data_IF_726202269586
#
_entry.id   IF_726202269586
#
_cell.length_a   1.000
_cell.length_b   1.000
_cell.length_c   1.000
_cell.angle_alpha   90.00
_cell.angle_beta   90.00
_cell.angle_gamma   90.00
#
_symmetry.space_group_name_H-M   'P 1'
#
loop_
_entity.id
_entity.type
_entity.pdbx_description
1 polymer ?
#
# COMPACT_ATOMS: atom_id res chain seq x y z
N UNK A 1 -45.37 54.37 63.90
CA UNK A 1 -46.20 53.44 62.38
C UNK A 1 -45.01 53.33 61.91
N UNK A 2 -44.31 51.92 61.60
CA UNK A 2 -43.29 51.27 60.66
C UNK A 2 -43.88 50.74 59.52
N UNK A 3 -43.56 51.20 58.61
CA UNK A 3 -43.84 50.58 57.12
C UNK A 3 -43.14 49.79 56.89
N UNK A 4 -42.91 48.75 56.56
CA UNK A 4 -42.18 47.20 56.56
C UNK A 4 -42.00 46.98 54.97
N UNK A 5 -41.38 47.94 54.35
CA UNK A 5 -41.14 47.42 52.67
C UNK A 5 -40.96 45.65 52.58
N UNK A 6 -41.25 44.91 51.65
CA UNK A 6 -40.94 43.90 51.09
C UNK A 6 -39.95 43.64 49.86
N UNK A 7 -38.95 43.38 49.82
CA UNK A 7 -37.80 43.46 48.83
C UNK A 7 -37.84 41.59 48.22
N UNK A 8 -39.22 41.58 46.70
CA UNK A 8 -38.69 40.46 46.16
C UNK A 8 -37.79 40.78 45.51
N UNK A 9 -36.43 39.71 45.81
CA UNK A 9 -35.65 38.91 44.89
C UNK A 9 -36.00 38.48 43.92
N UNK A 10 -35.76 38.85 42.78
CA UNK A 10 -35.84 38.19 41.39
C UNK A 10 -34.29 37.14 40.98
N UNK A 11 -34.56 36.04 41.17
CA UNK A 11 -33.38 35.40 40.72
C UNK A 11 -33.49 35.04 39.19
N UNK A 12 -32.45 35.47 38.55
CA UNK A 12 -32.55 35.78 37.18
C UNK A 12 -31.08 34.16 37.04
N UNK A 13 -31.95 32.94 36.76
CA UNK A 13 -31.32 31.99 36.23
C UNK A 13 -30.81 31.94 35.18
N UNK A 14 -29.28 32.23 34.58
CA UNK A 14 -28.40 32.47 33.64
C UNK A 14 -28.64 30.72 32.98
N UNK A 15 -29.19 30.00 32.10
CA UNK A 15 -29.24 28.90 31.53
C UNK A 15 -27.75 29.39 30.76
N UNK A 16 -26.80 28.69 31.28
CA UNK A 16 -25.62 28.59 29.88
C UNK A 16 -25.63 27.24 29.27
N UNK A 17 -26.21 27.53 28.26
CA UNK A 17 -26.01 26.35 27.60
C UNK A 17 -24.29 25.94 26.86
N UNK A 18 -23.88 25.22 27.37
CA UNK A 18 -22.73 24.77 27.30
C UNK A 18 -23.22 24.42 25.61
N UNK A 19 -22.53 25.03 24.54
CA UNK A 19 -22.73 24.45 23.36
C UNK A 19 -21.13 23.65 23.34
N UNK A 20 -21.51 22.75 23.02
CA UNK A 20 -20.17 21.63 23.11
C UNK A 20 -19.83 22.56 20.85
N UNK A 21 -18.47 21.97 21.09
CA UNK A 21 -18.24 22.39 19.45
C UNK A 21 -18.87 21.59 18.90
N UNK A 22 -19.96 22.55 18.12
CA UNK A 22 -20.39 21.72 16.99
C UNK A 22 -19.90 22.01 15.84
N UNK A 23 -19.72 20.38 15.22
CA UNK A 23 -18.70 19.93 14.00
C UNK A 23 -19.61 20.48 13.57
N UNK A 24 -18.97 20.73 12.33
CA UNK A 24 -19.54 21.43 11.28
C UNK A 24 -20.05 20.03 10.62
N UNK A 25 -21.04 19.71 10.20
CA UNK A 25 -21.85 18.46 9.28
C UNK A 25 -21.04 18.50 8.20
N UNK A 26 -20.54 17.31 7.63
CA UNK A 26 -19.85 16.98 6.65
C UNK A 26 -21.13 17.03 5.55
N UNK A 27 -20.82 18.06 4.50
CA UNK A 27 -22.21 18.02 3.46
C UNK A 27 -21.54 17.63 2.23
N UNK A 28 -22.26 17.44 0.96
CA UNK A 28 -21.58 17.35 -0.49
C UNK A 28 -21.13 16.16 -0.83
N UNK A 29 -21.16 16.39 -2.08
CA UNK A 29 -20.46 15.00 -2.75
C UNK A 29 -19.30 14.73 -2.64
N UNK A 30 -19.02 13.16 -2.67
CA UNK A 30 -17.62 12.64 -2.67
C UNK A 30 -16.99 11.37 -3.41
N UNK A 31 -16.54 11.51 -4.56
CA UNK A 31 -15.71 10.41 -5.57
C UNK A 31 -14.40 9.88 -4.85
N UNK A 32 -14.45 8.26 -5.08
CA UNK A 32 -13.80 8.14 -4.53
C UNK A 32 -13.39 6.77 -5.40
N UNK A 33 -12.47 6.34 -6.19
CA UNK A 33 -11.93 5.88 -6.91
C UNK A 33 -10.95 4.98 -6.36
N UNK A 34 -10.74 3.43 -6.41
CA UNK A 34 -10.41 2.27 -6.05
C UNK A 34 -9.89 1.02 -6.81
N UNK A 35 -8.63 1.19 -6.85
CA UNK A 35 -7.93 -0.36 -7.43
C UNK A 35 -8.23 -1.67 -6.76
N UNK A 36 -8.87 -1.57 -5.66
CA UNK A 36 -8.81 -2.70 -4.70
C UNK A 36 -10.37 -4.11 -5.45
N UNK A 37 -9.86 -4.16 -6.45
CA UNK A 37 -10.52 -5.36 -7.06
C UNK A 37 -10.53 -7.17 -6.32
N UNK A 38 -9.41 -7.00 -5.85
CA UNK A 38 -9.45 -8.37 -4.65
C UNK A 38 -10.93 -8.39 -3.85
N UNK A 39 -11.45 -9.48 -3.58
CA UNK A 39 -12.83 -9.62 -2.98
C UNK A 39 -12.32 -9.16 -1.32
N UNK A 40 -11.33 -9.92 -0.65
CA UNK A 40 -11.18 -9.50 0.88
C UNK A 40 -11.05 -7.75 0.80
N UNK A 41 -9.62 -7.44 0.43
CA UNK A 41 -9.07 -5.77 0.46
C UNK A 41 -10.67 -5.06 0.19
N UNK A 42 -11.45 -5.48 -1.06
CA UNK A 42 -12.56 -4.41 -1.64
C UNK A 42 -13.36 -4.42 -0.55
N UNK A 43 -13.92 -6.23 -0.01
CA UNK A 43 -15.19 -5.87 1.27
C UNK A 43 -14.62 -4.79 2.65
N UNK A 44 -13.33 -5.06 2.76
CA UNK A 44 -12.58 -3.92 3.81
C UNK A 44 -13.04 -2.33 3.57
N UNK A 45 -12.59 -2.20 2.21
CA UNK A 45 -12.60 -0.68 1.55
C UNK A 45 -13.89 -0.57 1.77
N UNK A 46 -14.96 -1.21 1.17
CA UNK A 46 -16.55 -0.71 1.21
C UNK A 46 -17.26 -0.63 2.89
N UNK A 47 -17.01 -1.59 3.71
CA UNK A 47 -16.68 -1.46 5.02
C UNK A 47 -16.49 -0.42 6.03
N UNK A 48 -15.61 0.46 5.62
CA UNK A 48 -15.12 1.32 6.04
C UNK A 48 -15.48 2.37 5.21
N UNK A 49 -15.51 2.88 3.98
CA UNK A 49 -16.61 3.35 3.08
C UNK A 49 -18.14 3.82 3.81
N UNK A 50 -18.85 2.55 4.05
CA UNK A 50 -19.63 2.29 4.91
C UNK A 50 -19.74 3.17 5.96
N UNK A 51 -19.33 2.59 6.98
CA UNK A 51 -18.83 3.46 8.29
C UNK A 51 -18.86 5.16 7.69
N UNK A 52 -17.89 5.31 7.33
CA UNK A 52 -17.96 6.81 7.09
C UNK A 52 -18.78 7.30 6.80
N UNK A 53 -19.77 7.18 5.74
CA UNK A 53 -20.95 7.36 4.99
C UNK A 53 -21.93 7.49 6.12
N UNK A 54 -22.26 6.61 7.10
CA UNK A 54 -23.02 6.34 8.23
C UNK A 54 -22.87 7.36 9.27
N UNK A 55 -21.40 8.17 9.61
CA UNK A 55 -21.21 8.81 10.37
C UNK A 55 -21.27 10.19 9.75
N UNK A 56 -21.29 10.50 8.43
CA UNK A 56 -21.48 11.85 7.91
C UNK A 56 -22.54 11.50 6.86
N UNK A 57 -23.86 11.58 7.17
CA UNK A 57 -25.35 11.59 6.39
C UNK A 57 -25.50 12.89 5.45
N UNK A 58 -24.86 13.44 5.71
CA UNK A 58 -25.35 15.01 4.58
C UNK A 58 -24.12 14.62 3.40
N UNK A 59 -23.22 13.43 3.28
CA UNK A 59 -22.13 13.32 2.48
C UNK A 59 -22.82 12.44 1.45
N UNK A 60 -23.05 12.50 0.25
CA UNK A 60 -23.16 11.69 -0.91
C UNK A 60 -21.98 11.15 -1.45
N UNK A 61 -21.57 9.85 -1.24
CA UNK A 61 -20.61 9.03 -1.50
C UNK A 61 -20.60 8.29 -2.98
N UNK A 62 -19.90 8.17 -4.10
CA UNK A 62 -19.74 7.81 -5.10
C UNK A 62 -18.32 6.81 -5.02
N UNK A 63 -18.22 5.50 -5.08
CA UNK A 63 -17.44 4.80 -5.33
C UNK A 63 -17.09 3.89 -6.27
N UNK A 64 -16.24 4.36 -7.34
CA UNK A 64 -15.41 3.21 -8.63
C UNK A 64 -14.81 2.41 -8.15
N UNK A 65 -14.86 1.18 -8.58
CA UNK A 65 -13.78 0.16 -8.25
C UNK A 65 -13.54 -0.34 -9.74
N UNK A 66 -12.08 -0.07 -10.18
CA UNK A 66 -11.22 -0.45 -11.17
C UNK A 66 -10.96 -1.76 -11.49
N UNK A 67 -10.88 -2.39 -11.94
CA UNK A 67 -9.46 -3.68 -11.70
C UNK A 67 -7.87 -3.03 -11.95
N UNK A 68 -7.39 -3.70 -10.87
CA UNK A 68 -5.79 -3.23 -10.67
C UNK A 68 -4.62 -3.07 -12.16
N UNK A 69 -4.72 -3.73 -12.64
CA UNK A 69 -3.78 -3.67 -14.02
C UNK A 69 -4.83 -2.54 -14.78
N UNK A 70 -5.77 -2.20 -14.78
CA UNK A 70 -6.99 -1.22 -16.14
C UNK A 70 -6.49 -0.14 -14.90
N UNK A 71 -6.70 0.00 -14.21
CA UNK A 71 -6.21 1.26 -12.87
C UNK A 71 -4.96 1.91 -13.02
N UNK A 72 -3.88 0.88 -13.25
CA UNK A 72 -2.29 1.69 -13.60
C UNK A 72 -2.39 1.99 -14.90
N UNK A 73 -3.07 2.01 -16.01
CA UNK A 73 -2.98 2.32 -17.16
C UNK A 73 -3.86 3.49 -17.38
N UNK A 74 -4.85 3.43 -16.47
CA UNK A 74 -6.43 4.85 -16.15
C UNK A 74 -5.73 5.97 -15.82
N UNK A 75 -5.18 5.49 -14.88
CA UNK A 75 -4.84 6.96 -13.63
C UNK A 75 -4.68 8.45 -13.95
N UNK A 76 -3.68 8.21 -14.97
CA UNK A 76 -3.54 9.25 -15.53
C UNK A 76 -3.92 9.89 -16.31
N UNK A 77 -5.18 9.35 -16.97
CA UNK A 77 -6.20 9.68 -17.73
C UNK A 77 -7.48 10.48 -16.85
N UNK A 78 -7.75 9.64 -15.61
CA UNK A 78 -8.82 10.12 -14.93
C UNK A 78 -8.39 11.41 -14.12
N UNK A 79 -7.35 11.64 -13.53
CA UNK A 79 -6.87 12.52 -12.98
C UNK A 79 -6.67 13.88 -13.48
N UNK A 80 -6.25 13.85 -14.85
CA UNK A 80 -6.06 15.04 -15.70
C UNK A 80 -7.44 15.44 -16.60
N UNK A 81 -8.50 14.65 -16.17
CA UNK A 81 -9.86 14.84 -16.68
C UNK A 81 -11.35 14.57 -16.33
N UNK A 82 -11.31 14.23 -15.16
CA UNK A 82 -12.00 14.02 -14.14
C UNK A 82 -11.80 13.69 -13.06
N UNK A 83 -10.90 14.13 -12.00
CA UNK A 83 -10.32 13.51 -11.50
C UNK A 83 -11.28 13.06 -9.92
N UNK A 84 -11.12 12.19 -9.10
CA UNK A 84 -11.44 11.76 -7.94
C UNK A 84 -11.29 12.78 -6.94
N UNK A 85 -12.18 12.83 -5.66
CA UNK A 85 -11.66 13.73 -4.55
C UNK A 85 -10.69 12.97 -4.10
N UNK A 86 -10.79 11.22 -3.99
CA UNK A 86 -9.94 10.56 -3.16
C UNK A 86 -10.09 9.17 -4.16
N UNK A 87 -8.31 8.65 -3.78
CA UNK A 87 -8.03 7.69 -4.70
C UNK A 87 -6.58 7.00 -4.48
N UNK A 88 -7.51 5.20 -4.38
CA UNK A 88 -5.75 4.63 -4.42
C UNK A 88 -4.32 4.66 -5.01
N UNK A 89 -3.41 4.45 -4.73
CA UNK A 89 -2.13 4.80 -5.44
C UNK A 89 -1.01 4.19 -4.33
N UNK A 90 0.21 3.76 -5.30
CA UNK A 90 1.48 3.56 -4.48
C UNK A 90 2.45 4.35 -4.17
N UNK A 91 2.66 4.55 -3.41
CA UNK A 91 3.61 5.07 -2.26
C UNK A 91 5.28 5.61 -2.96
N UNK A 92 5.82 6.71 -2.67
CA UNK A 92 6.94 6.80 -2.93
C UNK A 92 7.33 7.14 -4.41
N UNK A 93 8.28 6.70 -4.76
CA UNK A 93 8.69 7.39 -6.40
C UNK A 93 7.16 6.89 -7.53
N UNK A 94 6.33 5.68 -7.57
CA UNK A 94 5.14 5.63 -7.77
C UNK A 94 4.17 6.71 -7.93
N UNK A 95 3.98 7.99 -6.77
CA UNK A 95 3.28 8.23 -6.91
C UNK A 95 3.85 9.99 -6.96
N UNK A 96 5.37 10.01 -7.03
CA UNK A 96 6.29 11.27 -7.33
C UNK A 96 6.00 12.00 -8.88
N UNK A 97 5.60 11.19 -9.58
CA UNK A 97 4.82 11.89 -11.09
C UNK A 97 3.43 12.37 -11.28
N UNK A 98 2.91 12.27 -10.16
CA UNK A 98 1.47 13.52 -10.24
C UNK A 98 1.95 14.17 -9.07
N UNK A 99 2.41 14.01 -8.18
CA UNK A 99 3.06 15.12 -7.16
C UNK A 99 3.61 16.09 -8.33
N UNK A 100 4.29 15.56 -9.35
CA UNK A 100 5.53 16.64 -9.89
C UNK A 100 4.20 17.60 -10.70
N UNK A 101 3.43 16.42 -11.52
CA UNK A 101 2.56 17.44 -12.37
C UNK A 101 1.52 18.01 -11.58
N UNK A 102 1.42 18.33 -10.20
CA UNK A 102 0.39 19.37 -9.40
C UNK A 102 -0.90 18.44 -9.76
N UNK A 103 -1.10 16.95 -9.52
CA UNK A 103 -2.37 15.83 -9.67
C UNK A 103 -2.43 15.54 -7.94
N UNK A 104 -1.95 16.12 -6.94
CA UNK A 104 -2.04 15.52 -5.82
C UNK A 104 -1.68 16.45 -4.99
N UNK A 105 -2.90 16.45 -4.12
CA UNK A 105 -2.90 17.57 -3.01
C UNK A 105 -1.90 16.99 -1.99
N UNK A 106 -1.54 18.11 -0.95
CA UNK A 106 -0.58 18.15 0.25
C UNK A 106 -1.39 18.07 1.51
N UNK A 107 -1.43 17.07 2.17
CA UNK A 107 -1.86 16.60 2.99
C UNK A 107 -0.92 16.29 4.59
N UNK A 108 -0.08 17.52 4.07
CA UNK A 108 0.87 17.13 5.46
C UNK A 108 -0.16 17.22 6.72
N UNK A 109 -0.74 18.12 6.61
CA UNK A 109 -1.66 18.57 8.49
C UNK A 109 -2.37 17.13 8.94
N UNK A 110 -2.84 16.18 8.08
CA UNK A 110 -3.01 15.10 8.39
C UNK A 110 -2.20 14.11 9.30
N UNK A 111 -0.88 14.29 8.97
CA UNK A 111 -0.20 13.88 9.83
C UNK A 111 0.29 14.32 11.00
N UNK A 112 -0.29 15.43 11.36
CA UNK A 112 0.03 16.02 13.05
C UNK A 112 -1.38 15.55 13.80
N UNK A 113 -2.19 15.02 13.01
CA UNK A 113 -3.17 13.80 14.08
C UNK A 113 -2.73 12.46 14.79
N UNK A 114 -3.10 12.34 16.25
CA UNK A 114 -2.36 11.80 17.11
C UNK A 114 -2.23 10.66 16.70
N UNK A 115 -3.52 10.21 16.16
CA UNK A 115 -3.90 8.74 15.48
C UNK A 115 -2.84 8.21 14.21
N UNK A 116 -2.73 9.34 13.35
CA UNK A 116 -1.96 8.89 11.91
C UNK A 116 -0.57 9.22 12.75
N UNK A 117 -0.16 10.10 13.23
CA UNK A 117 1.30 10.15 13.49
C UNK A 117 1.74 9.08 14.57
N UNK A 118 1.35 8.61 15.50
CA UNK A 118 1.38 7.37 16.59
C UNK A 118 1.60 6.40 15.64
N UNK A 119 0.31 5.46 15.30
CA UNK A 119 -0.23 4.55 14.60
C UNK A 119 0.71 4.26 12.69
N UNK A 120 0.98 5.17 12.05
CA UNK A 120 1.74 5.40 11.03
C UNK A 120 2.72 5.97 10.59
N UNK A 121 3.90 5.91 11.96
CA UNK A 121 5.26 6.61 12.07
C UNK A 121 6.07 6.39 10.69
N UNK A 122 6.11 4.19 10.86
CA UNK A 122 6.98 3.83 10.14
C UNK A 122 7.14 4.13 8.87
N UNK A 123 5.87 4.80 8.20
CA UNK A 123 5.26 4.47 6.78
C UNK A 123 5.64 6.25 6.37
N UNK A 124 5.01 7.18 7.28
CA UNK A 124 5.54 8.64 6.75
C UNK A 124 6.34 9.10 5.59
N UNK A 125 7.86 8.11 5.82
CA UNK A 125 8.97 8.78 5.04
C UNK A 125 8.65 7.86 3.34
N UNK A 126 7.56 7.03 3.03
CA UNK A 126 7.11 6.44 2.10
C UNK A 126 5.98 7.53 1.11
N UNK A 127 5.59 7.97 2.44
CA UNK A 127 4.37 9.02 2.00
C UNK A 127 4.94 10.64 1.54
N UNK A 128 6.61 10.85 2.02
CA UNK A 128 6.92 12.25 2.05
C UNK A 128 7.95 12.50 0.28
N UNK A 129 7.37 13.32 -0.13
CA UNK A 129 8.48 13.78 -1.43
C UNK A 129 8.37 15.26 -1.05
N UNK A 130 9.45 16.10 -1.16
CA UNK A 130 9.85 17.19 -1.49
C UNK A 130 9.41 17.79 0.25
N UNK A 131 9.61 17.29 1.53
CA UNK A 131 9.41 17.18 3.28
C UNK A 131 8.05 17.53 3.36
N UNK A 132 6.93 17.29 2.14
CA UNK A 132 5.36 17.20 2.35
C UNK A 132 4.82 15.74 1.98
N UNK A 133 3.68 15.69 2.67
CA UNK A 133 3.41 13.91 2.65
C UNK A 133 1.94 14.39 1.84
N UNK A 134 1.80 13.43 0.82
CA UNK A 134 0.96 13.23 -0.23
C UNK A 134 -0.14 12.26 0.11
N UNK A 135 -0.61 11.52 0.95
CA UNK A 135 -1.56 10.70 1.35
C UNK A 135 -1.24 9.88 2.18
N UNK A 136 -1.84 9.08 2.98
CA UNK A 136 -2.05 8.24 3.84
C UNK A 136 -2.19 7.14 3.76
N UNK A 137 -1.37 5.98 4.50
CA UNK A 137 -1.22 4.17 3.80
C UNK A 137 -2.18 3.87 4.46
N UNK A 138 -3.27 3.05 3.90
CA UNK A 138 -4.45 2.10 4.36
C UNK A 138 -4.44 0.84 4.54
N UNK A 139 -3.02 0.58 3.87
CA UNK A 139 -2.51 -1.11 4.03
C UNK A 139 -0.62 -0.90 4.14
N UNK A 140 -0.01 -1.62 4.62
CA UNK A 140 0.92 -2.60 4.44
C UNK A 140 1.31 -3.74 4.41
N UNK A 141 2.22 -4.17 3.59
CA UNK A 141 2.74 -6.07 3.45
C UNK A 141 4.48 -6.04 3.40
N UNK A 142 4.67 -7.13 4.06
CA UNK A 142 6.27 -7.33 3.62
C UNK A 142 6.26 -7.70 2.53
N UNK A 143 7.74 -7.45 2.01
CA UNK A 143 8.23 -8.03 0.89
C UNK A 143 9.26 -9.22 0.68
N UNK A 144 8.58 -10.40 0.50
CA UNK A 144 9.84 -11.67 0.96
C UNK A 144 9.08 -13.13 0.01
N UNK A 145 9.83 -13.72 0.32
CA UNK A 145 9.49 -15.06 0.09
C UNK A 145 8.86 -15.83 0.76
N UNK A 146 7.46 -16.36 0.86
CA UNK A 146 6.37 -16.95 1.67
C UNK A 146 6.70 -18.72 1.55
N UNK A 147 6.86 -19.27 2.25
CA UNK A 147 6.87 -20.67 2.48
C UNK A 147 5.83 -21.51 2.99
N UNK A 148 5.68 -22.59 2.33
CA UNK A 148 5.14 -23.67 3.62
C UNK A 148 5.97 -24.42 4.28
N UNK A 149 5.45 -24.27 5.51
CA UNK A 149 5.94 -24.87 6.59
C UNK A 149 6.11 -26.13 6.81
N UNK A 150 4.99 -26.65 6.37
CA UNK A 150 4.82 -28.28 6.08
C UNK A 150 5.67 -28.81 5.15
N UNK A 151 5.71 -28.09 4.06
CA UNK A 151 6.75 -28.74 3.32
C UNK A 151 8.07 -28.79 3.61
N UNK A 152 8.54 -27.66 4.29
CA UNK A 152 9.89 -27.54 4.98
C UNK A 152 10.31 -28.29 5.68
N UNK A 153 8.95 -29.01 6.86
CA UNK A 153 9.51 -29.62 7.99
C UNK A 153 9.38 -31.56 7.03
N UNK A 154 8.72 -31.69 5.61
CA UNK A 154 8.66 -33.38 5.47
C UNK A 154 9.70 -33.29 4.53
N UNK A 155 10.46 -32.01 4.40
CA UNK A 155 12.16 -32.36 3.26
C UNK A 155 13.11 -32.04 4.02
N UNK A 156 12.83 -31.55 6.03
CA UNK A 156 14.24 -31.56 6.39
C UNK A 156 14.78 -30.23 6.39
N UNK A 157 14.37 -29.01 5.86
CA UNK A 157 15.02 -28.21 5.29
C UNK A 157 14.40 -27.04 6.08
N UNK A 158 15.45 -25.93 6.17
CA UNK A 158 15.74 -24.79 7.53
C UNK A 158 15.09 -23.60 6.34
N UNK A 159 15.34 -22.50 7.08
CA UNK A 159 15.18 -21.28 6.52
C UNK A 159 16.50 -20.74 5.87
N UNK A 160 16.50 -21.02 4.78
CA UNK A 160 17.58 -20.25 3.90
C UNK A 160 18.77 -19.10 4.45
N UNK A 161 20.17 -19.11 4.73
CA UNK A 161 20.19 -17.96 5.61
C UNK A 161 21.47 -17.43 4.42
N UNK A 162 21.40 -17.74 3.10
CA UNK A 162 21.78 -17.21 2.24
C UNK A 162 21.50 -17.75 0.85
N UNK A 163 22.10 -16.92 -0.33
CA UNK A 163 21.30 -17.12 -1.61
C UNK A 163 21.59 -18.48 -2.26
N UNK A 164 23.50 -19.32 -1.63
CA UNK A 164 23.62 -21.01 -1.48
C UNK A 164 22.41 -22.14 -1.12
N UNK A 165 22.04 -21.42 0.16
CA UNK A 165 21.01 -22.57 1.07
C UNK A 165 19.38 -22.40 -0.05
N UNK A 166 19.49 -21.48 -0.46
CA UNK A 166 18.50 -21.36 -1.07
C UNK A 166 18.27 -21.98 -2.42
N UNK A 167 19.55 -21.68 -3.02
CA UNK A 167 19.56 -22.69 -3.75
C UNK A 167 19.29 -24.07 -3.67
N UNK A 168 20.17 -24.58 -2.71
CA UNK A 168 19.87 -26.92 -2.43
C UNK A 168 18.67 -26.48 -1.66
N UNK A 169 18.12 -25.82 -0.92
CA UNK A 169 16.37 -26.00 -0.64
C UNK A 169 15.54 -26.51 -2.16
N UNK A 170 16.49 -25.46 -2.64
CA UNK A 170 15.52 -25.80 -4.41
C UNK A 170 15.75 -26.96 -4.94
N UNK A 171 16.87 -27.35 -5.03
CA UNK A 171 17.15 -28.66 -5.43
C UNK A 171 16.74 -29.68 -4.60
N UNK A 172 16.52 -29.95 -3.50
CA UNK A 172 15.93 -30.47 -2.98
C UNK A 172 14.03 -30.91 -2.83
N UNK A 173 13.48 -30.01 -3.23
CA UNK A 173 12.21 -29.60 -3.30
C UNK A 173 12.19 -29.98 -4.99
N UNK A 174 12.82 -29.77 -6.10
CA UNK A 174 12.88 -30.38 -7.19
C UNK A 174 13.07 -32.05 -7.43
N UNK A 175 13.99 -32.66 -6.66
CA UNK A 175 14.36 -33.74 -6.49
C UNK A 175 13.11 -34.24 -6.00
N UNK A 176 12.31 -34.26 -4.96
CA UNK A 176 11.24 -34.32 -4.33
C UNK A 176 9.93 -34.50 -5.24
N UNK A 177 9.94 -33.80 -6.59
CA UNK A 177 8.93 -33.56 -7.29
C UNK A 177 8.35 -32.28 -7.59
N UNK A 178 8.52 -31.49 -6.27
CA UNK A 178 7.96 -30.21 -6.58
C UNK A 178 8.57 -29.50 -7.00
N UNK A 179 8.02 -28.24 -7.13
CA UNK A 179 8.60 -26.72 -8.02
C UNK A 179 8.56 -26.11 -6.84
N UNK A 180 9.89 -25.58 -6.61
CA UNK A 180 10.24 -24.08 -5.35
C UNK A 180 9.26 -23.18 -5.38
N UNK A 181 9.40 -21.95 -6.41
CA UNK A 181 8.58 -21.05 -6.47
C UNK A 181 7.04 -20.85 -6.85
N UNK A 182 6.33 -21.12 -6.29
CA UNK A 182 4.74 -20.42 -7.08
C UNK A 182 4.89 -18.76 -7.87
N UNK A 183 4.87 -18.59 -8.95
CA UNK A 183 4.50 -17.23 -9.37
C UNK A 183 3.78 -16.93 -10.50
N UNK A 184 3.08 -16.26 -10.72
CA UNK A 184 2.69 -15.54 -11.92
C UNK A 184 2.83 -14.29 -12.68
N UNK A 185 3.39 -14.03 -13.64
CA UNK A 185 4.58 -13.12 -14.52
C UNK A 185 3.92 -12.95 -15.77
N UNK A 186 1.97 -13.33 -15.67
CA UNK A 186 1.28 -12.62 -17.16
C UNK A 186 1.67 -10.66 -16.86
N UNK A 187 2.09 -10.17 -16.22
CA UNK A 187 1.66 -8.98 -16.06
C UNK A 187 3.28 -8.02 -15.71
N UNK A 188 4.32 -9.00 -15.69
CA UNK A 188 5.64 -8.91 -15.35
C UNK A 188 6.08 -8.18 -14.02
N UNK A 189 5.28 -7.59 -13.30
CA UNK A 189 5.81 -6.95 -11.96
C UNK A 189 6.24 -7.77 -11.07
N UNK A 190 5.66 -9.01 -11.24
CA UNK A 190 5.86 -10.19 -10.37
C UNK A 190 7.35 -10.54 -10.76
N UNK A 191 7.90 -10.61 -11.92
CA UNK A 191 8.88 -10.80 -12.35
C UNK A 191 9.98 -9.92 -11.92
N UNK A 192 9.57 -8.67 -12.07
CA UNK A 192 10.81 -7.59 -12.09
C UNK A 192 10.87 -7.34 -10.07
N UNK A 193 10.01 -8.14 -9.31
CA UNK A 193 10.22 -8.34 -7.92
C UNK A 193 11.23 -9.25 -7.82
N UNK A 194 10.96 -10.03 -8.24
CA UNK A 194 12.70 -11.26 -8.15
C UNK A 194 13.68 -10.36 -8.24
N UNK A 195 13.93 -9.44 -9.55
CA UNK A 195 14.93 -8.40 -9.80
C UNK A 195 15.50 -7.83 -9.03
N UNK A 196 14.22 -6.77 -8.07
CA UNK A 196 14.46 -6.33 -7.46
C UNK A 196 14.90 -6.74 -6.01
N UNK A 197 14.29 -8.15 -5.61
CA UNK A 197 14.67 -8.72 -4.23
C UNK A 197 16.03 -8.92 -4.34
N UNK A 198 16.07 -9.45 -5.20
CA UNK A 198 18.24 -10.18 -5.82
C UNK A 198 19.00 -9.31 -5.54
N UNK A 199 18.71 -7.80 -5.94
CA UNK A 199 19.55 -6.60 -6.32
C UNK A 199 19.63 -6.23 -4.92
N UNK A 200 19.02 -6.10 -4.28
CA UNK A 200 19.07 -5.52 -2.50
C UNK A 200 19.22 -6.52 -1.93
N UNK A 201 19.35 -7.84 -2.32
CA UNK A 201 20.05 -8.50 -1.35
C UNK A 201 21.57 -9.08 -1.80
N UNK A 202 22.03 -8.64 -2.93
CA UNK A 202 23.11 -9.04 -3.21
C UNK A 202 24.13 -7.82 -3.25
N UNK A 203 23.21 -6.58 -3.28
CA UNK A 203 23.98 -5.35 -3.62
C UNK A 203 23.60 -4.21 -2.56
N UNK A 204 22.60 -4.58 -1.56
CA UNK A 204 22.25 -3.11 -0.84
C UNK A 204 21.02 -2.69 -1.02
N UNK A 205 20.47 -1.65 -0.63
CA UNK A 205 19.71 -1.23 -0.99
C UNK A 205 19.69 0.06 -1.32
N UNK A 206 21.20 0.75 -1.20
CA UNK A 206 21.83 1.91 -1.66
C UNK A 206 22.03 2.03 -2.89
N UNK A 207 22.39 0.73 -3.49
CA UNK A 207 22.80 0.49 -4.64
C UNK A 207 21.87 0.31 -5.71
N UNK A 208 20.55 -0.59 -5.14
CA UNK A 208 19.34 -0.74 -6.09
C UNK A 208 18.58 0.58 -6.01
N UNK A 209 18.45 1.41 -4.77
CA UNK A 209 17.94 3.19 -4.73
C UNK A 209 18.57 3.61 -6.62
N UNK A 210 19.98 3.80 -6.74
CA UNK A 210 20.62 4.24 -7.30
C UNK A 210 20.42 4.07 -8.48
N UNK A 211 20.26 2.58 -8.39
CA UNK A 211 19.85 1.81 -9.97
C UNK A 211 18.40 2.57 -10.97
N UNK A 212 17.65 1.91 -9.60
CA UNK A 212 16.07 2.75 -9.57
C UNK A 212 15.94 4.06 -9.96
N UNK A 213 16.70 4.95 -9.49
CA UNK A 213 16.82 6.39 -10.31
C UNK A 213 17.55 6.77 -11.41
N UNK A 214 18.16 6.01 -12.41
CA UNK A 214 19.14 6.20 -12.73
C UNK A 214 20.97 6.62 -13.15
N UNK A 215 21.07 6.25 -11.98
CA UNK A 215 22.02 6.62 -11.38
C UNK A 215 23.20 5.63 -11.53
N UNK A 216 22.99 4.18 -11.78
CA UNK A 216 23.63 3.46 -12.35
C UNK A 216 22.79 2.77 -13.91
N UNK A 217 23.89 2.32 -14.65
CA UNK A 217 23.65 2.02 -15.85
C UNK A 217 23.41 0.47 -15.74
N UNK A 218 22.55 -0.11 -16.97
CA UNK A 218 21.98 -1.13 -16.56
C UNK A 218 23.27 -2.38 -17.06
N UNK A 219 23.84 -1.68 -17.53
CA UNK A 219 25.02 -2.47 -18.09
C UNK A 219 26.28 -2.46 -16.85
N UNK A 220 25.99 -2.18 -15.70
CA UNK A 220 26.97 -2.16 -14.77
C UNK A 220 27.35 -3.71 -14.21
N UNK A 221 28.54 -4.22 -13.94
CA UNK A 221 28.62 -5.60 -13.61
C UNK A 221 27.83 -6.27 -12.60
N UNK A 222 27.77 -5.40 -11.11
CA UNK A 222 26.58 -5.61 -10.89
C UNK A 222 25.52 -5.76 -10.37
N UNK A 223 24.39 -5.04 -11.51
CA UNK A 223 22.88 -5.43 -12.25
C UNK A 223 23.20 -6.66 -12.78
N UNK A 224 24.60 -6.98 -13.70
CA UNK A 224 24.76 -8.04 -14.58
C UNK A 224 24.87 -9.55 -13.57
N UNK A 225 25.38 -9.32 -12.41
CA UNK A 225 25.48 -10.61 -11.42
C UNK A 225 24.36 -10.68 -10.70
N UNK A 226 22.80 -10.00 -10.31
CA UNK A 226 22.05 -10.06 -10.46
C UNK A 226 20.99 -10.62 -10.90
N UNK A 227 21.22 -10.50 -12.43
CA UNK A 227 20.56 -11.49 -13.49
C UNK A 227 21.00 -13.01 -13.84
N UNK A 228 22.76 -12.73 -13.67
CA UNK A 228 22.98 -14.22 -13.67
C UNK A 228 22.70 -15.24 -12.29
N UNK A 229 22.16 -14.43 -11.10
CA UNK A 229 21.82 -15.11 -10.16
C UNK A 229 20.60 -15.63 -10.05
N UNK A 230 19.51 -14.89 -10.41
CA UNK A 230 18.42 -15.27 -11.41
C UNK A 230 18.13 -16.31 -12.44
N UNK A 231 19.22 -16.40 -13.09
CA UNK A 231 18.84 -16.78 -14.34
C UNK A 231 19.56 -18.27 -13.65
N UNK A 232 20.37 -18.54 -12.73
CA UNK A 232 20.54 -19.60 -12.13
C UNK A 232 18.95 -20.51 -11.24
N UNK A 233 18.22 -19.61 -10.63
CA UNK A 233 16.96 -20.22 -10.70
C UNK A 233 15.90 -20.68 -11.23
N UNK A 234 15.77 -19.67 -12.78
CA UNK A 234 15.18 -20.35 -14.16
C UNK A 234 15.99 -21.58 -14.65
N UNK A 235 17.24 -21.64 -14.89
CA UNK A 235 18.11 -22.63 -15.22
C UNK A 235 17.67 -23.70 -14.43
N UNK A 236 17.16 -23.95 -13.36
CA UNK A 236 17.39 -25.47 -12.87
C UNK A 236 15.48 -25.39 -12.68
N UNK A 237 14.97 -24.97 -13.47
CA UNK A 237 13.29 -25.06 -12.99
C UNK A 237 12.75 -25.01 -11.98
N UNK A 238 13.07 -23.66 -11.44
CA UNK A 238 12.69 -23.29 -9.68
C UNK A 238 11.46 -23.03 -9.82
N UNK A 239 10.73 -22.42 -10.95
CA UNK A 239 9.71 -21.59 -10.85
C UNK A 239 8.62 -22.95 -11.76
N UNK A 240 6.63 -22.35 -11.13
CA UNK A 240 5.95 -23.24 -11.89
C UNK A 240 5.90 -22.79 -13.20
N UNK A 241 5.17 -23.88 -14.16
CA UNK A 241 5.15 -24.02 -15.33
C UNK A 241 4.09 -23.56 -15.84
N UNK A 242 4.27 -22.66 -17.08
CA UNK A 242 3.04 -22.06 -17.65
C UNK A 242 2.84 -20.23 -16.76
N UNK A 243 3.63 -20.14 -16.11
CA UNK A 243 3.69 -18.79 -14.96
C UNK A 243 3.63 -17.50 -15.65
N UNK A 244 3.83 -17.57 -17.39
CA UNK A 244 3.64 -16.38 -17.85
C UNK A 244 2.23 -16.41 -18.47
N UNK A 245 1.36 -17.08 -18.56
CA UNK A 245 0.22 -16.96 -18.60
C UNK A 245 -1.20 -17.03 -17.23
N UNK A 246 -0.21 -16.95 -15.97
CA UNK A 246 -0.81 -16.74 -15.22
C UNK A 246 -0.65 -15.62 -14.34
N UNK A 247 -1.66 -14.75 -13.65
CA UNK A 247 -1.55 -14.10 -12.09
C UNK A 247 -1.14 -14.68 -11.23
N UNK A 248 -0.78 -13.34 -10.54
CA UNK A 248 0.10 -13.63 -9.06
C UNK A 248 -1.18 -14.95 -8.53
N UNK A 249 -2.52 -14.76 -8.41
CA UNK A 249 -3.76 -14.95 -7.87
C UNK A 249 -3.91 -16.90 -8.37
N UNK A 250 -3.68 -16.61 -9.52
CA UNK A 250 -4.10 -18.20 -10.35
C UNK A 250 -2.69 -18.79 -10.03
N UNK A 251 -1.56 -18.36 -9.61
CA UNK A 251 -0.52 -18.95 -9.32
C UNK A 251 -0.44 -19.96 -7.99
N UNK A 252 -0.94 -19.04 -6.98
CA UNK A 252 -1.14 -19.95 -5.92
C UNK A 252 -1.69 -20.88 -5.72
N UNK A 253 -1.11 -21.72 -4.32
CA UNK A 253 -1.83 -22.78 -4.55
C UNK A 253 -3.48 -23.64 -3.98
#
# INVERSE_FOLDING_TARGET
MRSILKATAVSLATLVALAGPASAELTGNLKIHLDTSNPAPRATMEAMISRFQSLHPGLNITTTVIDREAYKTQIRNFLSADAPDVLTWYAANRMKPYVDAGLLEDVSDMWNEPAIAGSLASTKGAMTIDGKQWGVPYTYYQWGIYYRKDIYEDLGLNEPADFNEMLSNCEAMIASGRKCYAIGTKWLWTASGWFDYLNMRTHGFDFHMQMARGEIEWTDPRVRETFDNWGKLVRMGAFIEDHQNKDWQQSLP
#
